data_IF_204892628625
#
_entry.id   IF_204892628625
#
_cell.length_a   1.000
_cell.length_b   1.000
_cell.length_c   1.000
_cell.angle_alpha   90.00
_cell.angle_beta   90.00
_cell.angle_gamma   90.00
#
_symmetry.space_group_name_H-M   'P 1'
#
loop_
_entity.id
_entity.type
_entity.pdbx_description
1 polymer ?
#
# COMPACT_ATOMS: atom_id res chain seq x y z
N UNK A 1 -3.21 38.13 -61.13
CA UNK A 1 -2.40 37.53 -61.32
C UNK A 1 -0.93 37.56 -60.77
N UNK A 2 -0.39 37.37 -59.49
CA UNK A 2 -0.10 35.65 -59.37
C UNK A 2 0.17 35.37 -57.90
N UNK A 3 -0.40 34.56 -57.13
CA UNK A 3 -0.20 34.47 -55.38
C UNK A 3 0.55 34.27 -55.13
N UNK A 4 1.63 34.72 -53.99
CA UNK A 4 2.70 34.09 -53.73
C UNK A 4 2.17 33.26 -52.14
N UNK A 5 2.43 31.78 -52.06
CA UNK A 5 1.51 31.27 -50.85
C UNK A 5 2.45 31.38 -49.45
N UNK A 6 1.94 31.29 -48.48
CA UNK A 6 2.23 31.58 -47.04
C UNK A 6 2.11 30.17 -46.78
N UNK A 7 3.66 30.34 -46.53
CA UNK A 7 4.18 28.54 -45.65
C UNK A 7 3.62 28.67 -44.42
N UNK A 8 3.33 27.21 -43.28
CA UNK A 8 2.85 27.03 -42.67
C UNK A 8 3.27 27.42 -41.26
N UNK A 9 3.23 28.07 -40.66
CA UNK A 9 3.56 28.30 -39.52
C UNK A 9 3.71 27.05 -37.96
N UNK A 10 5.50 27.42 -37.50
CA UNK A 10 5.76 26.21 -36.65
C UNK A 10 5.85 26.53 -35.48
N UNK A 11 4.85 26.21 -35.09
CA UNK A 11 4.06 25.70 -34.00
C UNK A 11 5.25 25.46 -32.71
N UNK A 12 5.51 26.81 -32.03
CA UNK A 12 6.82 26.48 -30.98
C UNK A 12 6.11 25.80 -29.69
N UNK A 13 6.24 24.11 -30.24
CA UNK A 13 6.27 23.52 -29.07
C UNK A 13 7.17 23.75 -27.83
N UNK A 14 7.13 23.27 -26.74
CA UNK A 14 8.19 23.03 -25.69
C UNK A 14 9.18 22.58 -25.75
N UNK A 15 10.46 23.19 -26.12
CA UNK A 15 11.55 22.67 -26.42
C UNK A 15 12.48 21.63 -26.25
N UNK A 16 11.65 21.03 -24.87
CA UNK A 16 12.02 19.66 -24.38
C UNK A 16 11.39 18.77 -24.19
N UNK A 17 9.78 18.91 -25.47
CA UNK A 17 9.16 17.32 -25.80
C UNK A 17 9.38 16.67 -25.94
N UNK A 18 10.85 16.70 -27.34
CA UNK A 18 11.40 15.63 -28.18
C UNK A 18 12.21 14.55 -27.46
N UNK A 19 13.34 15.38 -26.08
CA UNK A 19 13.38 14.55 -25.54
C UNK A 19 12.84 13.46 -24.06
N UNK A 20 11.62 14.07 -23.93
CA UNK A 20 10.45 13.45 -23.45
C UNK A 20 10.28 11.83 -24.28
N UNK A 21 9.70 12.02 -25.00
CA UNK A 21 9.09 10.92 -26.15
C UNK A 21 10.28 9.92 -26.20
N UNK A 22 11.47 10.92 -26.47
CA UNK A 22 12.49 9.82 -26.82
C UNK A 22 13.09 9.19 -25.48
N UNK A 23 12.46 9.78 -24.07
CA UNK A 23 12.88 8.79 -22.44
C UNK A 23 11.93 7.95 -22.41
N UNK A 24 10.19 8.36 -22.79
CA UNK A 24 9.61 7.19 -22.72
C UNK A 24 9.51 5.97 -23.75
N UNK A 25 10.63 5.46 -24.22
CA UNK A 25 10.72 4.62 -25.49
C UNK A 25 10.69 4.95 -26.94
N UNK A 26 10.25 6.52 -27.20
CA UNK A 26 10.00 6.49 -28.67
C UNK A 26 11.03 6.50 -29.57
N UNK A 27 10.77 5.84 -30.88
CA UNK A 27 11.20 5.70 -32.19
C UNK A 27 12.69 6.93 -32.31
N UNK A 28 13.81 7.12 -32.28
CA UNK A 28 14.63 8.57 -32.91
C UNK A 28 14.09 8.98 -33.96
N UNK A 29 14.12 8.66 -34.76
CA UNK A 29 13.96 8.83 -36.41
C UNK A 29 12.27 9.40 -36.09
N UNK A 30 11.63 9.10 -35.86
CA UNK A 30 10.42 9.56 -35.69
C UNK A 30 9.73 10.42 -35.54
N UNK A 31 11.14 10.57 -34.07
CA UNK A 31 10.83 11.78 -33.21
C UNK A 31 11.63 13.34 -33.84
N UNK A 32 12.61 13.08 -34.58
CA UNK A 32 13.40 13.67 -35.38
C UNK A 32 12.46 14.45 -36.49
N UNK A 33 12.01 13.82 -37.14
CA UNK A 33 10.88 14.05 -38.24
C UNK A 33 9.55 15.06 -37.79
N UNK A 34 9.04 14.82 -36.63
CA UNK A 34 7.94 14.97 -35.70
C UNK A 34 8.42 16.70 -35.38
N UNK A 35 9.42 16.52 -34.42
CA UNK A 35 9.99 18.01 -34.56
C UNK A 35 10.93 18.95 -35.18
N UNK A 36 11.35 18.04 -36.36
CA UNK A 36 12.49 18.79 -36.94
C UNK A 36 13.56 19.33 -36.71
N UNK A 37 13.92 18.13 -35.71
CA UNK A 37 15.39 18.18 -35.37
C UNK A 37 16.03 16.71 -35.71
N UNK A 38 17.50 17.13 -36.12
CA UNK A 38 18.46 16.40 -36.75
C UNK A 38 18.56 15.15 -35.40
N UNK A 39 18.85 13.81 -35.69
CA UNK A 39 18.92 13.15 -34.67
C UNK A 39 20.52 13.33 -34.07
N UNK A 40 21.31 14.10 -34.48
CA UNK A 40 22.28 14.69 -34.02
C UNK A 40 22.10 15.99 -32.82
N UNK A 41 21.58 16.77 -33.12
CA UNK A 41 20.75 17.21 -32.21
C UNK A 41 19.72 16.92 -31.08
N UNK A 42 18.98 16.09 -31.86
CA UNK A 42 18.10 15.28 -30.57
C UNK A 42 19.13 14.45 -29.09
N UNK A 43 20.12 13.68 -29.82
CA UNK A 43 21.15 13.27 -28.73
C UNK A 43 22.00 14.08 -28.05
N UNK A 44 22.20 15.37 -28.60
CA UNK A 44 23.29 16.79 -28.16
C UNK A 44 21.80 17.06 -27.05
N UNK A 45 20.76 17.46 -27.30
CA UNK A 45 19.44 17.55 -26.18
C UNK A 45 19.16 16.42 -25.29
N UNK A 46 19.23 15.18 -25.48
CA UNK A 46 19.15 14.30 -24.46
C UNK A 46 20.07 14.40 -23.63
N UNK A 47 21.69 14.62 -24.00
CA UNK A 47 22.53 14.52 -23.33
C UNK A 47 22.83 15.93 -22.33
N UNK A 48 22.26 17.12 -22.73
CA UNK A 48 22.49 18.15 -22.22
C UNK A 48 20.95 17.85 -20.76
N UNK A 49 20.29 17.29 -21.42
CA UNK A 49 19.10 17.01 -20.39
C UNK A 49 19.26 16.27 -18.75
N UNK A 50 20.34 14.85 -19.36
CA UNK A 50 21.06 14.30 -18.72
C UNK A 50 22.18 14.52 -17.67
N UNK A 51 22.80 15.79 -18.63
CA UNK A 51 23.99 16.35 -17.42
C UNK A 51 22.79 17.72 -16.53
N UNK A 52 22.11 17.94 -17.13
CA UNK A 52 21.16 18.91 -16.11
C UNK A 52 20.60 18.12 -15.02
N UNK A 53 19.60 17.01 -15.25
CA UNK A 53 19.63 16.40 -14.61
C UNK A 53 20.10 15.27 -13.73
N UNK A 54 21.44 14.94 -13.93
CA UNK A 54 23.06 14.44 -13.02
C UNK A 54 23.21 15.72 -12.18
N UNK A 55 22.89 16.68 -12.70
CA UNK A 55 23.45 18.35 -12.03
C UNK A 55 22.10 18.47 -10.63
N UNK A 56 20.93 18.37 -11.20
CA UNK A 56 20.16 18.82 -10.86
C UNK A 56 19.95 17.70 -9.39
N UNK A 57 20.05 16.42 -9.54
CA UNK A 57 20.29 15.01 -8.93
C UNK A 57 21.28 15.11 -8.19
N UNK A 58 22.67 16.07 -8.60
CA UNK A 58 23.67 16.35 -7.70
C UNK A 58 23.27 17.57 -6.44
N UNK A 59 22.35 18.13 -7.28
CA UNK A 59 22.76 19.66 -5.91
C UNK A 59 21.48 18.89 -4.91
N UNK A 60 20.44 18.35 -5.29
CA UNK A 60 19.33 17.43 -4.21
C UNK A 60 20.17 16.36 -3.57
N UNK A 61 21.18 15.75 -3.92
CA UNK A 61 22.53 14.51 -3.52
C UNK A 61 23.33 15.17 -2.60
N UNK A 62 23.55 16.85 -2.23
CA UNK A 62 24.38 17.79 -1.40
C UNK A 62 23.76 17.02 0.09
N UNK A 63 22.51 16.66 -0.05
CA UNK A 63 21.92 16.15 1.55
C UNK A 63 21.82 14.36 1.97
N UNK A 64 22.86 14.09 1.30
CA UNK A 64 23.15 11.89 1.56
C UNK A 64 24.24 11.34 1.17
N UNK A 65 25.46 12.12 1.30
CA UNK A 65 26.76 11.12 1.11
C UNK A 65 27.20 11.69 2.69
N UNK A 66 26.55 10.36 3.44
CA UNK A 66 27.84 10.52 4.65
C UNK A 66 29.01 9.26 4.33
N UNK A 67 28.99 9.11 2.59
CA UNK A 67 30.74 8.83 2.14
C UNK A 67 31.69 9.56 2.07
N UNK A 68 32.15 8.37 3.46
CA UNK A 68 34.17 9.15 3.54
C UNK A 68 34.75 8.84 2.27
N UNK A 69 35.91 9.89 3.04
CA UNK A 69 36.18 10.93 1.74
C UNK A 69 37.11 9.29 0.68
N UNK A 70 37.28 8.11 1.26
CA UNK A 70 37.91 7.65 0.27
C UNK A 70 36.80 6.34 0.09
N UNK A 71 35.43 6.10 0.22
CA UNK A 71 34.80 5.30 -0.02
C UNK A 71 34.31 5.47 -1.24
N UNK A 72 33.97 4.39 -2.03
CA UNK A 72 33.17 4.19 -3.33
C UNK A 72 32.43 5.41 -3.30
N UNK A 73 32.43 6.18 -4.91
CA UNK A 73 31.59 6.89 -5.05
C UNK A 73 30.00 6.60 -5.27
N UNK A 74 29.01 7.43 -4.81
CA UNK A 74 27.75 7.34 -4.97
C UNK A 74 26.84 6.95 -6.60
N UNK A 75 28.15 7.92 -7.64
CA UNK A 75 27.09 8.30 -8.27
C UNK A 75 27.57 7.20 -9.45
N UNK A 76 28.11 5.90 -9.29
CA UNK A 76 28.40 4.78 -9.54
C UNK A 76 29.87 4.24 -10.69
N UNK A 77 30.19 5.71 -10.09
CA UNK A 77 32.30 5.84 -11.16
C UNK A 77 32.78 4.61 -10.70
N UNK A 78 32.81 3.89 -9.29
CA UNK A 78 33.81 3.23 -9.21
C UNK A 78 34.83 4.04 -8.45
N UNK A 79 35.46 5.03 -8.21
CA UNK A 79 36.04 5.81 -7.71
C UNK A 79 35.61 6.39 -6.77
N UNK A 80 36.95 6.85 -5.67
CA UNK A 80 36.69 7.63 -4.60
C UNK A 80 36.38 8.55 -4.48
N UNK A 81 35.37 8.61 -3.50
CA UNK A 81 34.26 9.88 -3.66
C UNK A 81 35.09 11.06 -3.68
N UNK A 82 36.26 11.32 -3.20
CA UNK A 82 37.03 12.26 -2.84
C UNK A 82 37.79 12.88 -4.59
N UNK A 83 37.91 12.07 -5.12
CA UNK A 83 38.47 12.22 -6.96
C UNK A 83 37.56 11.98 -7.55
N UNK A 84 36.13 12.21 -7.16
CA UNK A 84 35.23 12.21 -7.99
C UNK A 84 34.08 12.95 -7.70
N UNK A 85 32.71 12.91 -7.17
CA UNK A 85 31.73 13.94 -7.16
C UNK A 85 31.90 14.90 -5.59
N UNK A 86 33.31 14.33 -4.60
CA UNK A 86 33.55 15.58 -3.53
C UNK A 86 33.69 17.11 -4.14
N UNK A 87 34.68 17.03 -4.83
CA UNK A 87 35.03 18.30 -5.65
C UNK A 87 34.48 19.31 -6.27
N UNK A 88 33.01 18.31 -6.59
CA UNK A 88 31.96 18.64 -7.10
C UNK A 88 31.29 19.55 -6.47
N UNK A 89 31.09 18.56 -5.48
CA UNK A 89 29.87 19.27 -4.14
C UNK A 89 30.45 20.00 -3.59
N UNK A 90 31.82 20.52 -3.49
CA UNK A 90 32.35 21.45 -2.51
C UNK A 90 32.67 22.81 -3.01
N UNK A 91 32.07 22.89 -4.71
CA UNK A 91 32.19 23.89 -5.14
C UNK A 91 30.76 24.41 -5.51
N UNK A 92 30.02 23.24 -5.52
CA UNK A 92 28.41 23.45 -5.54
C UNK A 92 27.95 24.28 -4.25
N UNK A 93 29.14 23.57 -3.27
CA UNK A 93 28.53 24.11 -1.77
C UNK A 93 28.87 25.84 -1.95
N UNK A 94 29.84 25.97 -2.03
CA UNK A 94 30.43 27.33 -2.27
C UNK A 94 29.63 28.61 -3.13
N UNK A 95 29.11 28.17 -4.02
CA UNK A 95 27.84 28.77 -4.74
C UNK A 95 26.19 29.01 -4.29
N UNK A 96 26.15 28.57 -2.87
CA UNK A 96 25.09 28.42 -2.23
C UNK A 96 25.10 29.41 -1.50
N UNK A 97 24.10 30.57 -1.22
CA UNK A 97 24.53 31.83 -0.34
C UNK A 97 24.22 31.14 1.41
N UNK A 98 24.97 31.68 2.23
CA UNK A 98 25.50 31.43 3.36
C UNK A 98 24.04 31.24 4.14
N UNK A 99 23.05 32.36 3.87
CA UNK A 99 21.30 31.83 4.17
C UNK A 99 20.87 31.00 4.20
N UNK A 100 20.79 30.53 2.60
CA UNK A 100 20.48 29.09 2.23
C UNK A 100 21.12 27.94 2.65
N UNK A 101 22.65 28.01 2.77
CA UNK A 101 23.07 26.92 3.20
C UNK A 101 22.60 26.59 5.10
N UNK A 102 22.69 27.67 5.73
CA UNK A 102 21.86 27.52 7.32
C UNK A 102 20.54 26.84 7.23
N UNK A 103 19.85 27.17 6.73
CA UNK A 103 18.42 27.02 6.53
C UNK A 103 18.34 25.58 6.13
N UNK A 104 19.20 25.34 5.46
CA UNK A 104 19.19 23.77 5.05
C UNK A 104 19.95 22.95 6.07
N UNK A 105 20.46 23.47 6.56
CA UNK A 105 21.27 22.94 7.62
C UNK A 105 20.65 22.25 9.02
N UNK A 106 19.74 23.34 9.00
CA UNK A 106 19.00 23.72 10.69
C UNK A 106 17.47 22.86 9.75
N UNK A 107 17.22 22.56 8.82
CA UNK A 107 15.62 21.74 7.95
C UNK A 107 16.26 20.09 8.46
N UNK A 108 17.66 19.67 7.79
CA UNK A 108 18.13 18.91 8.39
C UNK A 108 18.07 17.88 9.60
N UNK A 109 18.34 19.05 10.97
CA UNK A 109 18.49 18.99 12.38
C UNK A 109 17.39 18.56 12.65
N UNK A 110 16.47 19.17 12.42
CA UNK A 110 14.57 19.26 12.79
C UNK A 110 14.19 17.95 11.88
N UNK A 111 14.32 17.84 10.72
CA UNK A 111 14.49 16.26 10.14
C UNK A 111 15.17 14.80 11.36
N UNK A 112 15.94 15.20 11.38
CA UNK A 112 16.83 14.22 12.56
C UNK A 112 16.08 14.40 13.52
N UNK A 113 15.59 15.48 14.29
CA UNK A 113 15.21 15.77 15.86
C UNK A 113 13.53 14.86 15.42
N UNK A 114 12.65 15.30 14.89
CA UNK A 114 11.62 14.79 14.34
C UNK A 114 11.65 12.99 14.05
N UNK A 115 12.23 12.78 13.38
CA UNK A 115 12.66 11.13 13.30
C UNK A 115 13.12 10.33 14.63
N UNK A 116 13.70 11.10 15.17
CA UNK A 116 14.10 10.56 17.01
C UNK A 116 13.08 10.30 17.48
N UNK A 117 11.86 11.26 17.30
CA UNK A 117 10.90 11.28 18.34
C UNK A 117 9.86 10.42 17.52
N UNK A 118 9.62 10.18 16.35
CA UNK A 118 8.78 9.32 16.14
C UNK A 118 9.24 7.35 16.08
N UNK A 119 10.74 7.39 15.48
CA UNK A 119 11.15 5.86 16.37
C UNK A 119 10.93 5.74 17.96
N UNK A 120 11.16 6.76 19.00
CA UNK A 120 10.74 6.94 19.93
C UNK A 120 9.09 6.51 20.38
N UNK A 121 8.58 6.74 19.73
CA UNK A 121 6.86 6.86 19.43
C UNK A 121 6.58 5.22 19.17
N UNK A 122 7.19 4.70 18.24
CA UNK A 122 7.09 3.19 17.79
C UNK A 122 7.71 2.19 18.90
N UNK A 123 8.86 2.86 19.54
CA UNK A 123 9.92 1.76 20.77
C UNK A 123 8.35 1.91 21.46
N UNK A 124 7.98 3.31 22.37
CA UNK A 124 6.92 2.72 23.03
C UNK A 124 5.42 2.08 22.78
N UNK A 125 5.22 2.06 21.57
CA UNK A 125 3.98 1.19 20.99
C UNK A 125 4.41 -0.40 21.15
N UNK A 126 5.41 -0.75 21.25
CA UNK A 126 6.29 -1.96 20.58
C UNK A 126 6.29 -2.47 22.69
N UNK A 127 6.64 -1.39 23.20
CA UNK A 127 7.06 -1.80 24.92
C UNK A 127 5.38 -1.45 25.46
N UNK A 128 4.57 -1.50 24.59
CA UNK A 128 2.62 -1.60 25.34
C UNK A 128 2.86 -0.02 25.74
N UNK A 129 3.45 1.00 26.08
CA UNK A 129 3.44 2.38 26.75
C UNK A 129 2.59 2.67 25.84
N UNK A 130 1.25 2.53 25.72
CA UNK A 130 0.51 2.97 24.51
C UNK A 130 0.07 4.91 25.06
N UNK A 131 -0.20 4.91 26.60
CA UNK A 131 -0.16 6.32 27.20
C UNK A 131 0.47 7.49 26.43
N UNK A 132 2.09 6.97 26.48
CA UNK A 132 3.02 7.52 26.53
C UNK A 132 3.42 7.64 25.09
N UNK A 133 3.02 6.84 23.85
CA UNK A 133 2.85 6.59 22.57
C UNK A 133 2.32 7.67 22.46
N UNK A 134 0.75 8.05 22.68
CA UNK A 134 -0.06 8.85 22.30
C UNK A 134 0.19 10.07 22.75
N UNK A 135 0.52 10.56 24.01
CA UNK A 135 1.24 11.80 24.47
C UNK A 135 2.54 12.47 23.56
N UNK A 136 3.03 11.33 23.31
CA UNK A 136 4.41 11.94 22.50
C UNK A 136 3.98 12.38 21.07
N UNK A 137 2.88 11.48 20.53
CA UNK A 137 2.48 12.18 19.19
C UNK A 137 1.65 12.98 19.18
N UNK A 138 0.74 13.17 20.36
CA UNK A 138 0.39 14.04 19.96
C UNK A 138 1.30 15.82 20.30
N UNK A 139 1.68 16.12 20.69
CA UNK A 139 3.05 16.55 21.02
C UNK A 139 3.85 16.45 19.88
N UNK A 140 3.88 15.93 19.13
CA UNK A 140 5.09 15.61 17.48
C UNK A 140 3.58 16.68 16.44
N UNK A 141 2.84 16.30 16.70
CA UNK A 141 1.56 16.51 15.64
C UNK A 141 0.91 18.11 16.22
N UNK A 142 1.35 18.94 17.16
CA UNK A 142 1.69 20.29 17.61
C UNK A 142 1.92 20.84 16.73
N UNK A 143 3.73 20.12 16.14
CA UNK A 143 4.35 20.97 15.80
C UNK A 143 4.69 20.81 13.78
N UNK A 144 3.97 19.30 13.91
CA UNK A 144 3.86 18.97 12.50
C UNK A 144 2.78 17.93 12.06
N UNK A 145 1.92 18.67 12.18
CA UNK A 145 0.33 18.50 11.82
C UNK A 145 0.38 17.26 10.95
N UNK A 146 1.00 17.33 9.92
CA UNK A 146 0.78 16.13 8.96
C UNK A 146 1.72 14.95 8.29
N UNK A 147 2.38 14.53 9.99
CA UNK A 147 3.27 13.84 10.02
C UNK A 147 2.64 12.80 9.92
N UNK A 148 2.00 11.95 8.59
CA UNK A 148 1.14 10.73 9.13
C UNK A 148 1.98 9.75 10.16
N UNK A 149 3.50 9.53 10.70
CA UNK A 149 3.65 8.51 11.17
C UNK A 149 3.47 8.69 12.67
N UNK A 150 3.11 9.84 13.28
CA UNK A 150 2.62 10.26 14.11
C UNK A 150 0.91 9.90 14.54
N UNK A 151 0.67 9.64 13.66
CA UNK A 151 -0.97 9.71 13.30
C UNK A 151 -1.02 8.07 13.37
N UNK A 152 -0.37 7.58 12.78
CA UNK A 152 0.06 6.22 12.77
C UNK A 152 -0.05 5.70 14.47
N UNK A 153 1.08 6.64 15.45
CA UNK A 153 1.15 6.45 16.33
C UNK A 153 -0.02 6.25 17.44
N UNK A 154 -1.24 7.69 17.30
CA UNK A 154 -2.24 7.60 17.70
C UNK A 154 -3.09 6.49 17.35
N UNK A 155 -3.77 6.32 15.61
CA UNK A 155 -4.42 5.37 15.33
C UNK A 155 -4.24 3.92 16.20
N UNK A 156 -2.68 3.46 16.34
CA UNK A 156 -2.10 2.54 16.59
C UNK A 156 -2.62 2.23 18.38
N UNK A 157 -2.13 3.35 18.90
CA UNK A 157 -2.51 3.12 20.38
C UNK A 157 -4.04 3.36 20.66
N UNK A 158 -4.76 3.99 19.68
CA UNK A 158 -6.34 4.46 20.03
C UNK A 158 -6.52 2.71 19.69
N UNK A 159 -6.46 2.13 18.78
CA UNK A 159 -6.73 0.30 18.72
C UNK A 159 -6.70 -0.28 19.46
N UNK A 160 -5.08 -0.36 19.57
CA UNK A 160 -4.93 -0.91 20.83
C UNK A 160 -5.33 -0.83 22.39
N UNK A 161 -6.13 0.35 22.78
CA UNK A 161 -6.66 0.69 23.98
C UNK A 161 -8.41 0.48 23.87
N UNK A 162 -8.47 0.10 22.50
CA UNK A 162 -10.22 -0.34 22.56
C UNK A 162 -11.07 1.40 22.35
N UNK A 163 -10.33 2.47 21.80
CA UNK A 163 -10.73 3.43 21.61
C UNK A 163 -10.76 3.69 20.03
N UNK A 164 -11.99 2.93 19.14
CA UNK A 164 -11.81 2.58 18.16
C UNK A 164 -12.74 3.66 17.55
N UNK A 165 -13.33 4.43 18.35
CA UNK A 165 -13.85 6.04 17.66
C UNK A 165 -12.42 7.28 17.14
N UNK A 166 -11.72 6.92 18.33
CA UNK A 166 -10.88 7.90 17.74
C UNK A 166 -9.55 7.72 16.84
N UNK A 167 -9.78 5.90 16.14
CA UNK A 167 -9.04 5.55 15.43
C UNK A 167 -9.26 5.69 14.08
N UNK A 168 -11.17 5.31 14.05
CA UNK A 168 -11.90 6.31 13.28
C UNK A 168 -11.70 6.87 12.48
N UNK A 169 -12.47 8.06 13.24
CA UNK A 169 -11.79 9.69 12.68
C UNK A 169 -10.70 9.80 12.28
N UNK A 170 -9.61 9.36 12.95
CA UNK A 170 -8.06 9.68 12.75
C UNK A 170 -7.87 9.33 10.82
N UNK A 171 -7.89 7.29 10.57
CA UNK A 171 -8.31 6.96 9.59
C UNK A 171 -9.19 7.23 8.46
N UNK A 172 -10.20 7.85 8.77
CA UNK A 172 -10.99 8.69 7.55
C UNK A 172 -10.35 9.78 7.45
N UNK A 173 -10.15 10.78 8.43
CA UNK A 173 -9.38 11.93 7.64
C UNK A 173 -8.12 11.88 6.93
N UNK A 174 -7.14 11.33 7.55
CA UNK A 174 -5.65 10.81 7.02
C UNK A 174 -5.83 9.92 5.77
N UNK A 175 -6.98 9.31 5.44
CA UNK A 175 -7.51 8.45 3.85
C UNK A 175 -7.86 9.93 3.21
N UNK A 176 -8.58 10.42 3.52
CA UNK A 176 -9.04 11.83 2.42
C UNK A 176 -7.66 12.77 2.57
N UNK A 177 -7.00 13.61 3.59
CA UNK A 177 -5.69 13.88 3.01
C UNK A 177 -5.24 12.99 2.35
N UNK A 178 -4.85 12.13 2.27
CA UNK A 178 -4.03 11.38 1.30
C UNK A 178 -4.45 11.38 -0.11
N UNK A 179 -5.70 11.22 -0.26
CA UNK A 179 -6.42 10.74 -1.66
C UNK A 179 -6.11 12.49 -2.49
N UNK A 180 -6.66 13.52 -1.26
CA UNK A 180 -6.21 14.75 -1.72
C UNK A 180 -4.77 15.14 -1.94
N UNK A 181 -3.52 14.80 -1.32
CA UNK A 181 -2.38 15.05 -1.50
C UNK A 181 -1.84 14.13 -2.82
N UNK A 182 -2.28 12.93 -3.07
CA UNK A 182 -2.09 12.09 -3.99
C UNK A 182 -2.43 12.90 -5.65
N UNK A 183 -3.45 13.25 -5.83
CA UNK A 183 -4.34 14.18 -6.98
C UNK A 183 -3.78 15.13 -7.10
N UNK A 184 -2.80 16.19 -5.79
CA UNK A 184 -2.52 17.53 -6.32
C UNK A 184 -1.01 17.52 -6.69
N UNK A 185 -0.50 16.09 -6.10
CA UNK A 185 0.62 15.48 -6.21
C UNK A 185 1.28 14.98 -7.85
N UNK A 186 0.25 14.44 -8.54
CA UNK A 186 0.26 13.90 -9.61
C UNK A 186 -0.31 15.24 -10.56
N UNK A 187 -1.03 16.43 -10.43
CA UNK A 187 -0.37 17.75 -10.96
C UNK A 187 0.35 18.74 -11.18
N UNK A 188 1.18 18.75 -10.13
CA UNK A 188 1.50 19.80 -9.26
C UNK A 188 3.59 18.90 -9.01
N UNK A 189 3.35 17.45 -8.93
CA UNK A 189 4.68 17.40 -8.28
C UNK A 189 5.22 17.28 -7.07
N UNK A 190 4.57 17.93 -6.36
CA UNK A 190 4.68 18.37 -4.79
C UNK A 190 3.52 18.42 -4.24
N UNK A 191 4.12 18.19 -2.63
CA UNK A 191 2.82 17.98 -1.77
C UNK A 191 1.87 19.55 -1.53
N UNK A 192 0.91 19.69 -1.19
CA UNK A 192 -0.13 20.81 -1.32
C UNK A 192 0.34 21.61 0.11
N UNK A 193 0.15 20.58 1.25
CA UNK A 193 0.69 20.79 2.41
C UNK A 193 1.87 20.91 2.82
N UNK A 194 3.16 20.89 1.90
CA UNK A 194 4.50 21.13 2.31
C UNK A 194 4.83 22.88 2.31
N UNK A 195 3.47 23.43 1.74
CA UNK A 195 3.39 25.00 1.34
C UNK A 195 4.01 25.76 0.73
N UNK A 196 3.94 27.04 0.48
CA UNK A 196 4.20 28.07 -1.28
C UNK A 196 5.80 28.00 -1.19
N UNK A 197 6.42 27.53 -0.27
CA UNK A 197 8.17 28.00 -0.06
C UNK A 197 8.84 26.35 0.25
N UNK A 198 7.62 25.40 0.13
CA UNK A 198 8.33 23.70 0.27
C UNK A 198 9.19 24.15 1.84
N UNK A 199 8.90 24.64 2.62
CA UNK A 199 9.56 24.47 3.77
C UNK A 199 8.99 23.85 5.22
N UNK A 200 7.75 23.12 5.13
CA UNK A 200 6.93 22.09 5.94
C UNK A 200 7.63 21.12 6.10
N UNK A 201 7.76 20.35 7.49
CA UNK A 201 8.50 18.73 7.25
C UNK A 201 6.89 18.02 7.02
N UNK A 202 7.18 17.70 5.55
CA UNK A 202 5.89 16.46 6.08
C UNK A 202 5.94 15.25 5.46
N UNK A 203 5.57 14.52 6.32
CA UNK A 203 5.75 12.91 5.49
C UNK A 203 4.29 12.22 5.20
N UNK A 204 3.70 11.88 4.24
CA UNK A 204 2.45 11.30 4.32
C UNK A 204 2.56 9.37 3.22
N UNK A 205 1.62 9.06 3.88
CA UNK A 205 1.77 7.45 3.68
C UNK A 205 0.39 7.52 2.20
N UNK A 206 0.57 6.36 1.86
CA UNK A 206 0.11 6.21 0.61
C UNK A 206 -1.93 6.03 0.91
N UNK A 207 -2.34 6.26 -0.09
CA UNK A 207 -4.31 6.11 0.34
C UNK A 207 -4.22 4.90 0.82
N UNK A 208 -3.99 3.73 0.15
CA UNK A 208 -4.11 2.11 0.34
C UNK A 208 -3.55 2.25 1.69
N UNK A 209 -2.78 2.82 2.29
CA UNK A 209 -2.51 2.67 3.83
C UNK A 209 -3.46 2.95 4.75
N UNK A 210 -4.10 4.17 4.74
CA UNK A 210 -4.89 4.64 4.99
C UNK A 210 -6.48 4.03 5.10
N UNK A 211 -6.71 3.68 3.66
CA UNK A 211 -7.71 2.95 3.39
C UNK A 211 -7.88 1.71 4.44
N UNK A 212 -6.56 0.72 4.58
CA UNK A 212 -6.48 -0.51 5.29
C UNK A 212 -6.68 0.21 6.70
N UNK A 213 -6.48 1.09 7.31
CA UNK A 213 -6.50 1.58 8.80
C UNK A 213 -8.18 1.77 8.89
N UNK A 214 -8.95 2.75 7.52
CA UNK A 214 -10.02 3.21 8.04
C UNK A 214 -11.16 1.95 7.90
N UNK A 215 -10.62 0.68 6.74
CA UNK A 215 -11.44 -0.18 7.74
C UNK A 215 -11.39 -1.03 8.76
N UNK A 216 -10.16 -1.52 8.73
CA UNK A 216 -9.82 -1.64 10.71
C UNK A 216 -10.55 -1.26 11.10
N UNK A 217 -10.77 0.59 11.44
CA UNK A 217 -11.39 0.88 12.70
C UNK A 217 -12.93 0.45 12.36
N UNK A 218 -13.22 0.76 11.29
CA UNK A 218 -14.63 0.46 10.72
C UNK A 218 -15.49 -0.43 11.48
N UNK A 219 -14.54 -1.90 11.09
CA UNK A 219 -14.91 -2.83 11.20
C UNK A 219 -14.83 -3.61 13.05
N UNK A 220 -13.58 -2.80 13.75
CA UNK A 220 -13.15 -2.87 15.21
C UNK A 220 -14.74 -2.17 15.95
N UNK A 221 -14.88 -1.39 15.45
CA UNK A 221 -16.49 -0.55 15.76
C UNK A 221 -17.54 -1.13 15.47
N UNK A 222 -17.37 -1.91 14.65
CA UNK A 222 -19.24 -2.75 13.96
C UNK A 222 -18.83 -3.94 15.27
N UNK A 223 -17.86 -4.89 15.55
CA UNK A 223 -18.06 -6.19 15.90
C UNK A 223 -17.68 -5.66 17.20
N UNK A 224 -17.17 -4.61 18.18
CA UNK A 224 -17.60 -4.18 19.53
C UNK A 224 -18.77 -4.22 19.84
N UNK A 225 -20.02 -3.44 18.98
CA UNK A 225 -21.63 -3.37 18.95
C UNK A 225 -21.99 -4.80 18.56
N UNK A 226 -21.78 -5.59 17.80
CA UNK A 226 -22.30 -7.36 17.10
C UNK A 226 -22.02 -7.97 17.78
N UNK A 227 -20.67 -8.33 18.76
CA UNK A 227 -20.48 -9.11 19.27
C UNK A 227 -20.16 -8.85 21.13
N UNK A 228 -21.14 -8.98 22.00
CA UNK A 228 -21.23 -8.94 23.41
C UNK A 228 -19.92 -9.76 23.99
N UNK A 229 -19.12 -9.02 24.50
CA UNK A 229 -17.91 -9.59 25.13
C UNK A 229 -18.27 -9.30 27.16
N UNK A 230 -19.20 -10.25 27.77
CA UNK A 230 -19.55 -9.87 28.90
C UNK A 230 -18.13 -10.58 29.74
N UNK A 231 -18.17 -10.23 30.73
CA UNK A 231 -16.47 -10.68 31.56
C UNK A 231 -16.39 -12.33 31.39
N UNK A 232 -15.42 -12.68 30.72
CA UNK A 232 -15.24 -14.32 31.19
C UNK A 232 -13.75 -14.17 31.45
N UNK A 233 -13.32 -14.32 32.55
CA UNK A 233 -11.62 -14.31 33.23
C UNK A 233 -11.35 -15.51 32.49
N UNK A 234 -11.87 -16.79 31.84
CA UNK A 234 -11.42 -18.25 31.49
C UNK A 234 -10.92 -17.79 30.19
N UNK A 235 -12.25 -17.35 28.88
CA UNK A 235 -11.52 -16.19 27.95
C UNK A 235 -10.80 -15.50 27.63
N UNK A 236 -10.66 -14.49 28.77
CA UNK A 236 -9.16 -13.18 28.88
C UNK A 236 -8.28 -14.16 29.10
N UNK A 237 -8.19 -15.50 29.87
CA UNK A 237 -7.01 -15.88 30.25
C UNK A 237 -6.11 -16.65 29.32
N UNK A 238 -7.55 -17.17 28.25
CA UNK A 238 -7.02 -18.18 27.15
C UNK A 238 -6.30 -17.13 26.42
N UNK A 239 -6.87 -15.81 26.16
CA UNK A 239 -6.31 -14.97 24.99
C UNK A 239 -5.21 -14.16 25.49
N UNK A 240 -4.91 -14.01 26.97
CA UNK A 240 -3.28 -13.95 27.05
C UNK A 240 -2.64 -14.78 27.23
N UNK A 241 -2.95 -16.00 27.35
CA UNK A 241 -1.74 -17.90 27.18
C UNK A 241 -1.65 -17.35 25.51
N UNK A 242 -2.43 -17.37 24.75
CA UNK A 242 -2.34 -16.86 23.50
C UNK A 242 -1.62 -16.27 22.89
N UNK A 243 -1.28 -14.73 23.80
CA UNK A 243 -0.56 -13.49 23.29
C UNK A 243 1.37 -14.05 23.71
N UNK A 244 1.13 -15.08 24.17
CA UNK A 244 2.44 -15.98 24.46
C UNK A 244 3.28 -16.14 23.26
N UNK A 245 2.47 -16.17 22.14
CA UNK A 245 3.26 -16.46 20.76
C UNK A 245 4.22 -15.22 20.08
N UNK A 246 4.02 -13.98 20.91
CA UNK A 246 4.37 -13.01 20.65
C UNK A 246 5.90 -12.81 21.24
N UNK A 247 6.43 -13.30 22.43
CA UNK A 247 7.56 -13.18 22.67
C UNK A 247 8.39 -14.10 21.76
N UNK A 248 9.36 -13.55 20.83
CA UNK A 248 10.18 -13.86 20.02
C UNK A 248 11.55 -14.41 21.04
N UNK A 249 11.50 -14.16 22.18
CA UNK A 249 12.75 -14.55 22.51
C UNK A 249 12.24 -15.84 23.00
N UNK A 250 11.36 -16.24 23.42
CA UNK A 250 10.61 -17.73 23.30
C UNK A 250 10.73 -18.50 22.15
N UNK A 251 10.24 -17.81 21.13
CA UNK A 251 10.07 -18.63 19.67
C UNK A 251 11.16 -17.51 19.11
N UNK A 252 12.43 -18.00 18.91
CA UNK A 252 13.20 -17.36 17.46
C UNK A 252 13.01 -17.75 16.46
N UNK A 253 12.79 -18.77 15.96
CA UNK A 253 12.56 -18.60 14.70
C UNK A 253 11.45 -18.08 13.71
N UNK A 254 11.37 -17.76 12.87
CA UNK A 254 10.70 -16.92 11.45
C UNK A 254 9.82 -17.81 10.64
N UNK A 255 9.17 -16.82 10.19
CA UNK A 255 8.08 -17.86 8.84
C UNK A 255 7.38 -18.72 9.53
N UNK A 256 7.52 -19.80 8.61
CA UNK A 256 6.29 -20.87 8.83
C UNK A 256 7.29 -21.66 10.02
N UNK A 257 8.51 -22.10 9.93
CA UNK A 257 9.22 -22.62 11.22
C UNK A 257 8.85 -22.30 12.57
N UNK A 258 8.65 -20.51 12.64
CA UNK A 258 7.81 -19.79 13.97
C UNK A 258 6.93 -19.97 13.91
N UNK A 259 5.90 -20.28 12.89
CA UNK A 259 4.61 -20.81 13.59
C UNK A 259 4.08 -21.96 13.67
N UNK A 260 5.12 -22.79 13.07
CA UNK A 260 4.32 -24.51 13.48
C UNK A 260 5.16 -24.61 14.73
N UNK A 261 6.34 -24.30 15.42
CA UNK A 261 6.69 -23.78 16.63
C UNK A 261 5.90 -23.43 17.75
N UNK A 262 5.28 -21.89 17.31
CA UNK A 262 4.18 -21.60 17.99
C UNK A 262 2.49 -22.30 18.61
N UNK A 263 2.58 -22.75 17.03
CA UNK A 263 1.34 -24.10 17.09
C UNK A 263 1.63 -24.97 18.16
N UNK A 264 2.27 -25.75 17.62
CA UNK A 264 2.94 -27.02 18.14
C UNK A 264 2.62 -26.49 19.99
N UNK A 265 3.36 -25.55 20.54
CA UNK A 265 3.46 -24.96 21.77
C UNK A 265 2.63 -24.74 22.39
N UNK A 266 1.44 -23.89 21.57
CA UNK A 266 0.45 -23.42 22.04
C UNK A 266 -1.14 -24.27 22.12
N UNK A 267 -0.44 -25.77 21.69
CA UNK A 267 -1.90 -26.33 21.18
C UNK A 267 -2.90 -26.58 22.29
N UNK A 268 -2.32 -26.65 23.34
CA UNK A 268 -3.56 -26.90 24.82
C UNK A 268 -3.79 -25.56 25.11
N UNK A 269 -3.89 -24.49 24.41
CA UNK A 269 -4.70 -23.09 24.17
C UNK A 269 -5.79 -23.00 23.47
N UNK A 270 -4.89 -23.19 21.98
CA UNK A 270 -5.38 -23.73 21.14
C UNK A 270 -7.20 -24.64 20.98
N UNK A 271 -6.32 -25.44 21.54
CA UNK A 271 -7.72 -26.39 21.53
C UNK A 271 -9.11 -26.12 22.92
N UNK A 272 -8.31 -25.23 23.38
CA UNK A 272 -9.63 -24.47 24.95
C UNK A 272 -10.02 -23.64 23.86
N UNK A 273 -9.39 -22.46 23.25
CA UNK A 273 -10.36 -21.81 22.49
C UNK A 273 -11.37 -22.18 21.17
N UNK A 274 -10.78 -23.22 21.17
CA UNK A 274 -11.51 -24.25 20.00
C UNK A 274 -12.84 -24.54 20.51
N UNK A 275 -13.12 -25.50 21.69
CA UNK A 275 -13.99 -25.95 22.26
C UNK A 275 -14.18 -24.51 23.27
N UNK A 276 -14.07 -23.82 23.42
CA UNK A 276 -15.18 -22.88 23.75
C UNK A 276 -16.35 -22.04 22.69
N UNK A 277 -16.11 -22.58 20.97
CA UNK A 277 -16.56 -22.23 19.96
C UNK A 277 -16.85 -20.65 19.84
N UNK A 278 -18.11 -19.95 19.28
CA UNK A 278 -18.31 -18.96 18.80
C UNK A 278 -18.63 -17.98 20.01
N UNK A 279 -18.46 -18.43 21.10
CA UNK A 279 -18.40 -17.54 22.39
C UNK A 279 -16.94 -16.62 22.32
N UNK A 280 -15.81 -17.52 21.97
CA UNK A 280 -14.38 -16.62 21.96
C UNK A 280 -14.08 -15.78 21.00
N UNK A 281 -14.85 -15.59 20.35
CA UNK A 281 -14.91 -14.65 18.80
C UNK A 281 -14.62 -13.29 19.82
N UNK A 282 -15.75 -12.58 20.52
CA UNK A 282 -15.16 -11.21 20.83
C UNK A 282 -14.10 -11.23 21.47
N UNK A 283 -13.76 -12.31 22.08
CA UNK A 283 -12.30 -11.89 22.95
C UNK A 283 -11.05 -12.26 22.01
N UNK A 284 -10.99 -12.97 20.77
CA UNK A 284 -9.98 -12.80 19.77
C UNK A 284 -10.27 -11.81 18.40
N UNK A 285 -10.94 -11.39 18.53
CA UNK A 285 -11.08 -10.02 17.37
C UNK A 285 -9.95 -8.76 17.88
N UNK A 286 -10.30 -8.56 19.00
CA UNK A 286 -8.94 -7.81 19.30
C UNK A 286 -7.80 -7.33 18.79
N UNK A 287 -6.88 -9.37 18.98
CA UNK A 287 -6.27 -9.56 17.99
C UNK A 287 -5.76 -9.21 17.01
N UNK A 288 -6.54 -9.50 16.08
CA UNK A 288 -6.53 -9.09 14.75
C UNK A 288 -6.41 -7.62 14.23
N UNK A 289 -6.70 -6.87 15.15
CA UNK A 289 -5.96 -5.34 14.76
C UNK A 289 -4.39 -4.75 15.14
N UNK A 290 -4.13 -5.62 16.00
CA UNK A 290 -2.47 -5.34 16.15
C UNK A 290 -1.58 -6.22 15.92
N UNK A 291 -1.79 -6.90 14.44
CA UNK A 291 -0.90 -7.97 13.72
C UNK A 291 -0.23 -8.36 14.64
N UNK A 292 0.23 -9.92 15.32
CA UNK A 292 0.82 -10.46 16.13
C UNK A 292 0.90 -11.91 15.47
N UNK A 293 2.00 -12.39 16.18
CA UNK A 293 1.93 -14.13 15.92
C UNK A 293 0.43 -14.66 16.68
N UNK A 294 0.16 -14.05 17.49
CA UNK A 294 -1.09 -14.15 18.03
C UNK A 294 -2.19 -14.27 17.50
N UNK A 295 -2.10 -13.11 16.62
CA UNK A 295 -3.68 -13.08 15.11
C UNK A 295 -3.58 -13.95 14.30
N UNK A 296 -2.21 -14.74 14.04
CA UNK A 296 -2.36 -15.69 12.70
C UNK A 296 -2.96 -16.81 13.12
N UNK A 297 -3.43 -16.99 14.24
CA UNK A 297 -4.09 -18.66 14.54
C UNK A 297 -5.72 -18.00 14.90
N UNK A 298 -6.30 -16.90 14.58
CA UNK A 298 -7.27 -16.47 14.54
C UNK A 298 -8.72 -17.07 13.30
N UNK A 299 -8.01 -17.32 11.94
CA UNK A 299 -8.25 -17.16 11.33
C UNK A 299 -8.69 -18.88 11.23
N UNK A 300 -8.08 -19.88 11.83
CA UNK A 300 -8.34 -21.69 11.54
C UNK A 300 -9.26 -21.31 12.84
N UNK A 301 -9.59 -20.82 13.98
CA UNK A 301 -10.00 -20.67 15.13
C UNK A 301 -11.91 -20.61 14.52
N UNK A 302 -11.58 -19.16 13.68
CA UNK A 302 -13.36 -19.12 12.70
C UNK A 302 -13.58 -20.24 11.72
N UNK A 303 -12.17 -20.74 11.53
CA UNK A 303 -13.23 -21.66 10.35
C UNK A 303 -13.21 -22.95 11.24
N UNK A 304 -12.93 -23.14 12.35
CA UNK A 304 -13.05 -24.45 13.01
C UNK A 304 -14.94 -24.25 14.21
N UNK A 305 -14.77 -23.07 14.17
CA UNK A 305 -15.98 -22.57 14.58
C UNK A 305 -17.50 -23.17 13.74
N UNK A 306 -16.88 -23.19 12.27
CA UNK A 306 -17.63 -23.42 11.49
C UNK A 306 -19.34 -22.22 10.96
N UNK A 307 -19.68 -21.27 11.82
CA UNK A 307 -20.66 -20.60 12.20
C UNK A 307 -20.79 -19.19 10.43
N UNK A 308 -21.97 -18.94 10.24
CA UNK A 308 -21.84 -18.05 9.48
C UNK A 308 -21.84 -16.52 9.40
N UNK A 309 -21.80 -16.02 10.93
CA UNK A 309 -20.76 -14.82 11.44
C UNK A 309 -18.83 -15.02 11.01
N UNK A 310 -18.75 -16.54 11.60
CA UNK A 310 -17.35 -16.62 11.22
C UNK A 310 -16.83 -16.84 9.57
N UNK A 311 -17.61 -17.31 8.82
CA UNK A 311 -17.18 -16.52 7.57
C UNK A 311 -17.26 -15.53 7.06
N UNK A 312 -18.24 -14.82 7.63
CA UNK A 312 -18.06 -13.47 7.45
C UNK A 312 -17.52 -12.84 8.26
N UNK A 313 -16.74 -12.85 9.19
CA UNK A 313 -15.84 -12.37 9.46
C UNK A 313 -14.02 -13.02 8.85
N UNK A 314 -14.21 -13.88 7.91
CA UNK A 314 -13.49 -14.29 7.64
C UNK A 314 -13.05 -13.56 6.37
N UNK A 315 -13.94 -13.51 5.39
CA UNK A 315 -14.36 -12.30 4.44
C UNK A 315 -13.76 -10.79 4.76
N UNK A 316 -14.18 -10.37 5.85
CA UNK A 316 -13.92 -9.42 6.41
C UNK A 316 -12.53 -8.82 6.91
N UNK A 317 -12.37 -9.77 7.07
CA UNK A 317 -10.48 -9.70 8.46
C UNK A 317 -9.78 -9.91 6.69
N UNK A 318 -10.23 -10.85 5.58
CA UNK A 318 -9.17 -11.25 4.40
C UNK A 318 -8.69 -9.38 4.27
N UNK A 319 -9.42 -8.70 3.96
CA UNK A 319 -9.05 -6.83 3.12
C UNK A 319 -8.58 -6.57 4.71
N UNK A 320 -7.40 -7.16 5.58
CA UNK A 320 -6.35 -6.74 6.23
C UNK A 320 -5.29 -6.86 5.76
N UNK A 321 -4.71 -6.14 5.37
CA UNK A 321 -3.32 -6.04 4.50
C UNK A 321 -1.93 -6.34 4.94
N UNK A 322 -2.14 -7.39 5.64
CA UNK A 322 -1.12 -8.38 6.25
C UNK A 322 -1.22 -9.58 5.59
N UNK A 323 0.09 -9.86 4.69
CA UNK A 323 -0.27 -10.89 3.57
C UNK A 323 -0.58 -12.28 4.41
N UNK A 324 0.45 -12.84 5.08
CA UNK A 324 -0.16 -13.83 6.06
C UNK A 324 -1.12 -14.50 6.66
N UNK A 325 -1.83 -13.12 7.27
CA UNK A 325 -3.08 -13.21 8.23
C UNK A 325 -4.15 -13.47 6.96
N UNK A 326 -4.05 -12.54 6.15
CA UNK A 326 -5.50 -12.13 5.10
C UNK A 326 -5.13 -13.22 4.47
N UNK A 327 -3.86 -14.04 3.82
CA UNK A 327 -3.92 -15.08 2.92
C UNK A 327 -4.75 -16.65 3.52
N UNK A 328 -4.54 -16.38 5.37
CA UNK A 328 -5.07 -17.31 5.80
C UNK A 328 -6.01 -17.36 5.92
N UNK A 329 -6.92 -16.30 5.99
CA UNK A 329 -8.19 -16.03 5.81
C UNK A 329 -8.89 -16.12 4.35
N UNK A 330 -8.36 -16.10 3.54
CA UNK A 330 -8.61 -16.52 1.93
C UNK A 330 -8.50 -17.55 1.41
N UNK A 331 -7.63 -18.72 2.67
CA UNK A 331 -7.80 -20.41 1.90
C UNK A 331 -8.78 -20.83 3.03
N UNK A 332 -9.26 -20.20 4.08
CA UNK A 332 -10.06 -21.07 4.86
C UNK A 332 -11.84 -20.41 4.33
N UNK A 333 -11.70 -19.34 3.25
CA UNK A 333 -12.98 -19.12 2.09
C UNK A 333 -12.81 -19.94 1.23
N UNK A 334 -11.75 -20.22 0.64
CA UNK A 334 -11.27 -21.10 -0.32
C UNK A 334 -11.75 -22.36 0.21
N UNK A 335 -11.44 -23.02 1.09
CA UNK A 335 -11.66 -24.49 1.71
C UNK A 335 -13.43 -24.82 2.21
N UNK A 336 -14.21 -23.34 2.50
CA UNK A 336 -15.32 -23.73 2.63
C UNK A 336 -16.70 -23.88 1.56
N UNK A 337 -15.74 -23.65 -0.02
CA UNK A 337 -16.37 -23.48 -1.41
C UNK A 337 -17.45 -22.94 -1.93
N UNK A 338 -18.20 -23.54 -1.99
CA UNK A 338 -19.89 -22.65 -2.34
C UNK A 338 -20.54 -22.43 -0.99
N UNK A 339 -20.35 -22.46 0.05
CA UNK A 339 -20.66 -21.97 1.41
C UNK A 339 -20.16 -20.58 1.89
N UNK A 340 -18.73 -20.33 1.25
CA UNK A 340 -18.38 -18.85 1.59
C UNK A 340 -18.92 -18.08 0.72
N UNK A 341 -19.69 -18.14 -0.38
CA UNK A 341 -20.25 -17.43 -2.04
C UNK A 341 -20.88 -16.32 -1.79
N UNK A 342 -21.99 -16.65 -0.63
CA UNK A 342 -23.00 -15.89 -0.03
C UNK A 342 -22.53 -14.30 0.85
N UNK A 343 -21.33 -14.77 1.29
CA UNK A 343 -20.91 -14.10 2.42
C UNK A 343 -19.69 -13.07 1.71
N UNK A 344 -19.34 -13.40 0.37
CA UNK A 344 -17.93 -13.01 -0.18
C UNK A 344 -18.55 -12.24 -0.98
N UNK A 345 -20.06 -12.77 -1.60
CA UNK A 345 -20.85 -11.66 -2.47
C UNK A 345 -21.65 -10.18 -1.35
N UNK A 346 -22.00 -10.66 -0.04
CA UNK A 346 -22.37 -9.27 0.76
C UNK A 346 -21.21 -8.79 1.29
N UNK A 347 -20.16 -9.15 1.07
CA UNK A 347 -18.88 -8.35 1.27
C UNK A 347 -18.32 -8.02 -0.07
N UNK A 348 -18.29 -7.90 -1.14
CA UNK A 348 -18.41 -7.20 -2.34
C UNK A 348 -19.39 -6.02 -2.83
N UNK A 349 -20.54 -6.95 -2.09
CA UNK A 349 -21.53 -5.48 -3.01
C UNK A 349 -21.83 -4.27 -1.87
N UNK A 350 -20.96 -4.25 -0.74
CA UNK A 350 -21.60 -3.39 0.18
C UNK A 350 -19.74 -2.82 0.76
N UNK A 351 -20.06 -1.54 0.42
CA UNK A 351 -18.93 -0.26 1.49
C UNK A 351 -18.43 -0.27 0.03
N UNK A 352 -18.27 0.50 -1.21
CA UNK A 352 -17.59 0.58 -2.47
C UNK A 352 -16.50 1.65 -2.31
N UNK A 353 -15.98 2.55 -0.70
CA UNK A 353 -15.16 3.38 -0.51
C UNK A 353 -13.85 1.89 -0.93
N UNK A 354 -14.15 0.33 -0.36
CA UNK A 354 -12.96 -0.12 0.09
C UNK A 354 -12.97 -1.50 -0.94
N UNK A 355 -13.38 -1.05 -2.21
CA UNK A 355 -12.98 -2.06 -3.19
C UNK A 355 -12.07 -2.82 -3.81
N UNK A 356 -10.84 -1.63 -3.34
CA UNK A 356 -9.35 -2.02 -3.72
C UNK A 356 -8.79 -2.79 -2.49
N UNK A 357 -9.72 -2.96 -1.79
CA UNK A 357 -9.16 -3.88 -0.46
C UNK A 357 -9.64 -5.82 -0.67
N UNK A 358 -11.01 -5.38 -1.35
CA UNK A 358 -11.68 -6.69 -1.31
C UNK A 358 -11.18 -8.01 -2.46
N UNK A 359 -10.12 -8.02 -3.23
CA UNK A 359 -9.62 -8.13 -4.58
C UNK A 359 -8.85 -9.58 -4.31
N UNK A 360 -8.90 -10.13 -3.06
CA UNK A 360 -8.52 -11.55 -2.58
C UNK A 360 -10.17 -12.45 -2.47
N UNK A 361 -10.81 -11.78 -2.11
CA UNK A 361 -12.02 -13.07 -2.48
C UNK A 361 -12.56 -12.83 -3.73
N UNK A 362 -12.13 -11.70 -4.57
CA UNK A 362 -12.41 -11.99 -6.39
C UNK A 362 -11.51 -13.26 -7.06
N UNK A 363 -10.00 -13.60 -6.26
CA UNK A 363 -9.59 -14.52 -5.94
C UNK A 363 -10.39 -15.97 -5.75
N UNK A 364 -10.44 -16.05 -4.16
CA UNK A 364 -11.68 -16.77 -3.94
C UNK A 364 -12.20 -17.01 -4.65
N UNK A 365 -13.10 -16.78 -5.51
CA UNK A 365 -14.46 -17.34 -6.39
C UNK A 365 -13.71 -17.60 -7.98
N UNK A 366 -12.44 -17.26 -8.43
CA UNK A 366 -11.60 -17.55 -9.53
C UNK A 366 -11.13 -18.87 -9.09
N UNK A 367 -10.87 -19.39 -7.78
CA UNK A 367 -10.38 -20.91 -7.51
C UNK A 367 -11.49 -21.86 -7.11
N UNK A 368 -12.71 -21.11 -6.84
CA UNK A 368 -13.55 -22.12 -6.67
C UNK A 368 -15.08 -22.22 -7.64
N UNK A 369 -14.36 -22.52 -9.22
CA UNK A 369 -15.37 -22.68 -10.38
C UNK A 369 -16.69 -23.31 -9.61
N UNK A 370 -17.72 -22.68 -9.75
CA UNK A 370 -19.46 -22.68 -9.63
C UNK A 370 -20.10 -21.57 -10.40
N UNK A 371 -21.23 -22.35 -10.64
CA UNK A 371 -22.15 -21.53 -11.61
C UNK A 371 -22.40 -20.22 -9.99
N UNK A 372 -22.28 -20.33 -9.96
CA UNK A 372 -22.31 -19.31 -8.17
C UNK A 372 -21.31 -17.68 -8.15
N UNK A 373 -20.27 -18.57 -8.52
CA UNK A 373 -19.37 -17.87 -8.74
C UNK A 373 -18.76 -17.07 -10.10
N UNK A 374 -19.23 -18.02 -10.85
CA UNK A 374 -19.24 -17.62 -11.81
C UNK A 374 -19.97 -16.47 -12.91
N UNK A 375 -21.35 -16.34 -12.20
CA UNK A 375 -22.56 -15.49 -12.78
C UNK A 375 -21.94 -14.16 -12.02
N UNK A 376 -21.41 -14.41 -10.61
CA UNK A 376 -20.98 -13.24 -10.06
C UNK A 376 -19.62 -12.52 -10.32
N UNK A 377 -18.62 -13.48 -10.99
CA UNK A 377 -17.72 -12.77 -11.61
C UNK A 377 -18.53 -11.90 -12.75
N UNK A 378 -18.67 -12.68 -13.48
CA UNK A 378 -19.64 -11.86 -14.92
C UNK A 378 -20.22 -10.81 -14.46
N UNK A 379 -21.18 -10.69 -13.12
CA UNK A 379 -21.28 -9.28 -13.06
C UNK A 379 -20.53 -8.67 -12.82
N UNK A 380 -19.29 -8.45 -11.84
CA UNK A 380 -18.59 -7.74 -11.68
C UNK A 380 -17.16 -7.07 -12.78
N UNK A 381 -17.61 -8.04 -14.20
CA UNK A 381 -16.77 -7.10 -14.98
C UNK A 381 -17.20 -6.23 -15.45
N UNK A 382 -18.66 -5.57 -15.31
CA UNK A 382 -19.36 -4.19 -15.30
C UNK A 382 -18.96 -3.24 -14.11
N UNK A 383 -17.49 -3.73 -13.11
CA UNK A 383 -17.96 -2.71 -11.97
C UNK A 383 -16.79 -1.50 -12.40
N UNK A 384 -17.48 -0.03 -11.81
CA UNK A 384 -16.65 1.07 -12.07
C UNK A 384 -15.64 1.10 -11.68
N UNK A 385 -14.62 0.92 -10.98
CA UNK A 385 -13.75 0.53 -10.41
C UNK A 385 -12.83 -0.10 -11.38
N UNK A 386 -11.69 0.43 -12.36
CA UNK A 386 -10.80 -0.43 -13.38
C UNK A 386 -9.89 -1.47 -12.11
N UNK A 387 -9.22 -0.98 -11.14
CA UNK A 387 -8.74 -2.11 -10.52
C UNK A 387 -9.35 -3.56 -10.47
N UNK A 388 -10.78 -3.19 -9.66
CA UNK A 388 -11.60 -4.23 -9.97
C UNK A 388 -11.84 -5.10 -10.92
N UNK A 389 -11.97 -4.37 -11.69
CA UNK A 389 -12.22 -5.58 -13.44
C UNK A 389 -11.25 -6.10 -13.81
N UNK A 390 -9.99 -5.43 -13.68
CA UNK A 390 -8.49 -6.38 -13.93
C UNK A 390 -8.81 -7.95 -13.43
N UNK A 391 -8.54 -7.44 -11.90
CA UNK A 391 -8.55 -8.85 -11.19
C UNK A 391 -9.91 -9.91 -11.21
N UNK A 392 -10.89 -9.05 -11.53
CA UNK A 392 -12.07 -10.04 -12.29
C UNK A 392 -12.09 -11.00 -13.30
N UNK A 393 -11.09 -9.99 -14.51
CA UNK A 393 -10.58 -10.62 -15.45
C UNK A 393 -9.31 -11.55 -15.40
N UNK A 394 -8.82 -12.15 -14.50
CA UNK A 394 -8.08 -12.80 -13.57
C UNK A 394 -8.11 -13.86 -13.03
N UNK A 395 -9.59 -13.91 -12.25
CA UNK A 395 -10.60 -14.83 -11.54
C UNK A 395 -10.97 -15.53 -12.89
N UNK A 396 -11.96 -14.90 -13.67
CA UNK A 396 -12.97 -15.42 -15.05
C UNK A 396 -11.48 -16.66 -15.55
N UNK A 397 -10.35 -16.56 -16.01
CA UNK A 397 -9.35 -17.10 -16.58
C UNK A 397 -8.62 -17.98 -15.52
N UNK A 398 -8.56 -17.83 -14.74
CA UNK A 398 -8.50 -19.08 -13.69
C UNK A 398 -9.14 -20.02 -13.77
N UNK A 399 -10.75 -19.49 -13.88
CA UNK A 399 -11.77 -20.95 -14.05
C UNK A 399 -11.62 -21.26 -15.37
N UNK A 400 -11.46 -20.71 -16.50
CA UNK A 400 -11.13 -21.69 -17.65
C UNK A 400 -12.32 -21.96 -18.79
N UNK A 401 -13.49 -20.99 -17.97
CA UNK A 401 -14.96 -21.08 -18.39
C UNK A 401 -14.95 -20.17 -19.70
N UNK A 402 -15.39 -21.03 -21.26
CA UNK A 402 -15.00 -20.08 -22.46
C UNK A 402 -16.10 -19.06 -22.30
N UNK A 403 -17.40 -19.55 -21.52
CA UNK A 403 -18.69 -18.71 -21.34
C UNK A 403 -18.12 -17.30 -21.29
N UNK A 404 -16.88 -16.94 -20.57
CA UNK A 404 -16.76 -16.18 -19.83
C UNK A 404 -15.79 -14.82 -21.33
N UNK A 405 -15.97 -15.24 -22.24
CA UNK A 405 -15.66 -14.56 -23.08
C UNK A 405 -16.06 -13.28 -23.99
N UNK A 406 -16.93 -13.21 -23.80
CA UNK A 406 -18.33 -11.96 -24.63
C UNK A 406 -18.21 -10.82 -22.83
N UNK A 407 -18.28 -11.28 -21.95
CA UNK A 407 -18.06 -10.50 -20.54
C UNK A 407 -16.70 -9.92 -20.90
N UNK A 408 -15.65 -10.66 -21.24
CA UNK A 408 -14.05 -10.36 -20.98
C UNK A 408 -14.12 -9.25 -21.88
N UNK A 409 -14.29 -9.43 -22.78
CA UNK A 409 -14.33 -8.60 -24.71
C UNK A 409 -14.99 -7.09 -24.28
N UNK A 410 -16.38 -7.70 -23.92
CA UNK A 410 -17.03 -6.28 -22.98
C UNK A 410 -16.29 -4.81 -22.54
N UNK A 411 -15.89 -6.04 -21.30
CA UNK A 411 -14.67 -5.20 -20.08
C UNK A 411 -13.78 -4.82 -20.82
N UNK A 412 -12.93 -4.99 -21.68
CA UNK A 412 -11.79 -4.71 -22.68
C UNK A 412 -11.93 -3.40 -23.20
N UNK A 413 -12.88 -3.37 -23.77
CA UNK A 413 -13.76 -2.47 -24.93
C UNK A 413 -14.35 -1.31 -23.83
N UNK A 414 -14.57 -1.92 -22.84
CA UNK A 414 -15.16 -0.55 -21.92
C UNK A 414 -14.12 0.64 -20.93
N UNK A 415 -12.92 -0.30 -20.68
CA UNK A 415 -11.66 -0.26 -19.84
C UNK A 415 -10.48 -0.09 -20.25
N UNK A 416 -10.40 -0.54 -21.43
CA UNK A 416 -9.07 -0.43 -22.60
C UNK A 416 -8.51 -1.81 -22.35
N UNK A 417 -7.32 -2.04 -23.02
CA UNK A 417 -6.55 -3.13 -22.65
C UNK A 417 -5.32 -3.46 -21.56
N UNK A 418 -6.00 -4.10 -20.33
CA UNK A 418 -5.49 -4.19 -19.19
C UNK A 418 -4.95 -5.54 -19.51
N UNK A 419 -3.16 -5.40 -19.20
CA UNK A 419 -2.82 -6.59 -19.32
C UNK A 419 -3.11 -8.15 -18.56
N UNK A 420 -3.89 -8.14 -17.85
CA UNK A 420 -4.88 -9.39 -16.69
C UNK A 420 -6.18 -9.50 -18.04
N UNK A 421 -6.89 -8.39 -18.96
CA UNK A 421 -7.71 -8.47 -19.42
C UNK A 421 -7.20 -9.51 -20.79
N UNK A 422 -6.56 -9.19 -21.65
CA UNK A 422 -5.60 -9.74 -22.61
C UNK A 422 -5.08 -11.11 -21.99
N UNK A 423 -4.42 -10.95 -20.79
CA UNK A 423 -4.26 -13.04 -20.36
C UNK A 423 -4.94 -13.33 -20.27
N UNK A 424 -6.21 -13.57 -19.55
CA UNK A 424 -7.51 -14.15 -19.36
C UNK A 424 -8.05 -14.33 -20.78
N UNK A 425 -8.07 -13.76 -21.88
CA UNK A 425 -8.66 -13.71 -22.83
C UNK A 425 -7.85 -14.95 -24.10
N UNK A 426 -6.68 -15.26 -24.23
CA UNK A 426 -5.69 -15.48 -24.28
C UNK A 426 -5.72 -17.06 -23.79
N UNK A 427 -6.06 -17.17 -22.45
CA UNK A 427 -5.65 -18.07 -21.95
C UNK A 427 -7.29 -19.27 -22.68
N UNK A 428 -8.35 -18.50 -22.24
CA UNK A 428 -9.28 -19.15 -22.83
C UNK A 428 -9.24 -19.47 -24.21
N UNK A 429 -8.80 -18.87 -25.08
CA UNK A 429 -9.09 -18.99 -26.70
C UNK A 429 -8.27 -20.58 -26.06
N UNK A 430 -6.96 -19.91 -25.65
CA UNK A 430 -5.79 -21.42 -25.92
C UNK A 430 -6.64 -22.99 -25.69
N UNK A 431 -7.83 -22.65 -24.38
CA UNK A 431 -8.02 -23.54 -23.54
C UNK A 431 -9.11 -24.34 -24.44
N UNK A 432 -10.14 -23.63 -25.23
CA UNK A 432 -11.39 -23.97 -25.77
C UNK A 432 -10.77 -24.45 -27.14
N UNK A 433 -9.37 -24.92 -27.92
CA UNK A 433 -8.78 -25.10 -29.08
C UNK A 433 -8.05 -26.52 -28.42
N UNK A 434 -8.52 -27.46 -27.56
CA UNK A 434 -8.09 -28.70 -27.42
C UNK A 434 -9.15 -29.50 -26.47
#
# INVERSE_FOLDING_TARGET
>A
MVAKETGPGTARGNPMQPVVELLQGGDPDAISRKYGVSREELGRRLHEYQVNRSRAALAENLQFSNAGRNDPCPCGSGKKYKKCCLPVHEEARKSIPKDRLQAMEERARLRETLQKEIERGFDLLFGQELEKARKLAQRVLEQHPEDDRAHDILFTSAIASGDYDTAFFTARRRWQVSQEEKAYFQEHGSHKREGREQGGLVHFYSPSTWLEKFWMAERARHYRERFASPPNQALEKAVRDLKVANDVKRFPEKHEEGYAARRAALAPVLERLEGEGPSAVPYLLPLTYCFSWASLFVPDLLMAYATDDSVRLLAELSMFRFPYFAQKCLLNLEAMGDRAIPFIEDTLVNNPVFDELKVGLIMVLGRNPSRRSFEMLTRLTEHENRYVVNWVAEALGRQGNPEALPYLERARERVGELSKIQGAIEDLVKGGLG
#
